data_IF_130564758404
#
_entry.id   IF_130564758404
#
_cell.length_a   1.000
_cell.length_b   1.000
_cell.length_c   1.000
_cell.angle_alpha   90.00
_cell.angle_beta   90.00
_cell.angle_gamma   90.00
#
_symmetry.space_group_name_H-M   'P 1'
#
loop_
_entity.id
_entity.type
_entity.pdbx_description
1 polymer ?
#
# COMPACT_ATOMS: atom_id res chain seq x y z
N UNK A 1 66.66 27.54 17.84
CA UNK A 1 65.09 27.16 17.39
C UNK A 1 65.31 26.00 16.39
N UNK A 2 64.77 25.11 16.68
CA UNK A 2 65.03 23.91 15.93
C UNK A 2 63.75 23.94 15.50
N UNK A 3 64.01 23.41 14.30
CA UNK A 3 62.13 22.87 13.23
C UNK A 3 61.73 21.90 13.95
N UNK A 4 61.45 21.10 15.30
CA UNK A 4 61.06 20.59 15.45
C UNK A 4 59.59 20.52 16.18
N UNK A 5 59.33 21.68 16.62
CA UNK A 5 57.97 22.44 17.12
C UNK A 5 56.82 22.68 16.62
N UNK A 6 57.14 23.00 15.09
CA UNK A 6 56.07 23.66 14.21
C UNK A 6 55.51 22.13 13.60
N UNK A 7 55.80 20.73 13.18
CA UNK A 7 54.89 20.07 13.02
C UNK A 7 54.42 19.04 13.86
N UNK A 8 54.52 19.43 15.38
CA UNK A 8 53.21 19.15 16.25
C UNK A 8 51.62 19.93 15.71
N UNK A 9 52.00 21.35 15.45
CA UNK A 9 50.09 21.77 15.40
C UNK A 9 49.40 21.49 14.15
N UNK A 10 49.98 20.73 13.22
CA UNK A 10 49.15 20.07 12.65
C UNK A 10 48.81 18.64 12.35
N UNK A 11 49.15 17.86 13.63
CA UNK A 11 48.92 17.09 14.16
C UNK A 11 47.47 17.00 14.79
N UNK A 12 46.62 16.85 14.13
CA UNK A 12 44.91 17.11 14.68
C UNK A 12 44.79 16.45 15.66
N UNK A 13 44.69 16.66 17.32
CA UNK A 13 44.57 15.65 18.23
C UNK A 13 43.59 14.02 18.09
N UNK A 14 43.58 13.64 18.98
CA UNK A 14 43.70 12.29 18.58
C UNK A 14 42.23 11.93 17.79
N UNK A 15 42.55 12.00 16.38
CA UNK A 15 41.81 12.31 15.69
C UNK A 15 41.64 11.01 14.86
N UNK A 16 39.87 10.24 15.24
CA UNK A 16 39.20 9.22 14.77
C UNK A 16 39.64 8.62 13.77
N UNK A 17 40.61 7.65 13.50
CA UNK A 17 41.13 7.16 12.35
C UNK A 17 40.02 7.45 11.20
N UNK A 18 40.74 7.51 9.88
CA UNK A 18 39.58 7.74 8.84
C UNK A 18 38.51 6.69 8.57
N UNK A 19 39.26 5.06 9.16
CA UNK A 19 38.48 4.45 9.41
C UNK A 19 37.04 3.95 10.23
N UNK A 20 37.22 4.67 11.93
CA UNK A 20 35.99 5.11 12.41
C UNK A 20 35.11 5.99 11.87
N UNK A 21 35.60 6.98 11.26
CA UNK A 21 34.45 8.14 10.81
C UNK A 21 34.27 7.58 9.25
N UNK A 22 34.51 6.55 8.73
CA UNK A 22 33.85 5.67 7.61
C UNK A 22 32.20 4.95 8.10
N UNK A 23 32.80 4.18 8.90
CA UNK A 23 31.97 3.37 9.89
C UNK A 23 30.79 4.08 10.74
N UNK A 24 31.22 5.39 11.74
CA UNK A 24 30.19 6.56 12.26
C UNK A 24 29.14 6.85 10.53
N UNK A 25 30.06 7.01 9.57
CA UNK A 25 29.10 7.50 8.65
C UNK A 25 28.25 6.50 8.29
N UNK A 26 28.51 5.55 7.96
CA UNK A 26 27.49 4.08 7.44
C UNK A 26 26.86 3.30 8.50
N UNK A 27 26.76 3.74 9.76
CA UNK A 27 25.61 3.52 10.70
C UNK A 27 24.80 4.85 10.47
N UNK A 28 25.55 5.82 10.52
CA UNK A 28 23.86 7.07 10.58
C UNK A 28 23.10 7.00 9.12
N UNK A 29 24.42 6.24 7.93
CA UNK A 29 23.30 5.90 6.41
C UNK A 29 22.12 5.36 6.60
N UNK A 30 22.21 4.09 7.32
CA UNK A 30 21.98 2.89 7.88
C UNK A 30 20.56 3.07 8.55
N UNK A 31 20.94 3.74 9.49
CA UNK A 31 19.84 4.52 10.42
C UNK A 31 18.86 5.41 9.51
N UNK A 32 19.51 6.59 8.61
CA UNK A 32 18.29 7.22 7.95
C UNK A 32 17.11 6.46 6.82
N UNK A 33 17.97 5.09 6.40
CA UNK A 33 16.93 4.39 5.94
C UNK A 33 16.06 3.52 6.61
N UNK A 34 16.87 2.98 7.58
CA UNK A 34 15.89 2.30 8.43
C UNK A 34 14.37 3.17 8.76
N UNK A 35 15.11 4.32 9.14
CA UNK A 35 13.84 5.76 9.44
C UNK A 35 12.99 5.74 8.45
N UNK A 36 13.85 6.17 7.09
CA UNK A 36 12.59 6.41 5.90
C UNK A 36 12.02 5.27 5.54
N UNK A 37 12.03 4.12 5.30
CA UNK A 37 11.45 2.67 5.26
C UNK A 37 10.14 2.61 6.60
N UNK A 38 10.82 3.13 8.21
CA UNK A 38 9.88 2.84 8.76
C UNK A 38 8.65 3.80 8.94
N UNK A 39 8.72 5.40 8.29
CA UNK A 39 7.79 5.91 8.13
C UNK A 39 7.04 6.06 7.07
N UNK A 40 7.45 4.87 6.13
CA UNK A 40 6.66 4.35 4.94
C UNK A 40 5.70 3.46 5.44
N UNK A 41 6.17 2.41 6.75
CA UNK A 41 5.32 1.50 6.85
C UNK A 41 4.73 2.25 7.83
N UNK A 42 4.10 3.36 8.56
CA UNK A 42 3.27 3.92 9.17
C UNK A 42 2.35 4.03 8.80
N UNK A 43 2.81 4.95 7.39
CA UNK A 43 1.23 5.39 6.62
C UNK A 43 1.07 4.52 5.79
N UNK A 44 1.50 3.09 5.83
CA UNK A 44 0.84 2.03 5.28
C UNK A 44 0.14 1.28 6.31
N UNK A 45 0.45 1.03 7.17
CA UNK A 45 -0.37 0.92 8.48
C UNK A 45 -1.68 1.45 8.89
N UNK A 46 -1.61 3.12 9.08
CA UNK A 46 -2.98 4.09 8.86
C UNK A 46 -3.99 4.18 8.00
N UNK A 47 -3.24 3.90 7.07
CA UNK A 47 -4.45 3.31 5.58
C UNK A 47 -5.00 2.11 5.65
N UNK A 48 -4.58 1.08 6.18
CA UNK A 48 -4.96 -0.14 6.74
C UNK A 48 -5.76 -0.39 7.35
N UNK A 49 -5.71 0.56 8.55
CA UNK A 49 -7.17 0.56 9.39
C UNK A 49 -7.95 1.52 8.81
N UNK A 50 -7.77 2.74 8.57
CA UNK A 50 -9.10 3.67 7.79
C UNK A 50 -9.51 2.69 6.50
N UNK A 51 -8.89 1.65 6.17
CA UNK A 51 -9.46 0.51 4.80
C UNK A 51 -10.83 -0.18 5.89
N UNK A 52 -10.03 -0.79 7.33
CA UNK A 52 -10.89 -1.71 7.77
C UNK A 52 -11.50 -1.07 8.16
N UNK A 53 -11.95 0.15 8.87
CA UNK A 53 -12.90 0.98 9.02
C UNK A 53 -14.02 0.75 8.25
N UNK A 54 -13.64 1.32 7.32
CA UNK A 54 -14.47 1.42 6.01
C UNK A 54 -15.33 -0.21 5.77
N UNK A 55 -14.18 -1.05 5.25
CA UNK A 55 -15.00 -2.18 5.31
C UNK A 55 -16.48 -2.71 6.46
N UNK A 56 -16.00 -2.18 7.83
CA UNK A 56 -16.96 -2.39 9.03
C UNK A 56 -17.46 -1.54 9.02
N UNK A 57 -18.15 0.08 8.34
CA UNK A 57 -19.10 0.39 7.71
C UNK A 57 -19.79 0.09 6.94
N UNK A 58 -19.34 -0.51 5.47
CA UNK A 58 -19.85 -0.78 4.47
C UNK A 58 -20.84 -2.36 5.17
N UNK A 59 -20.42 -3.41 5.74
CA UNK A 59 -20.81 -4.42 6.69
C UNK A 59 -22.37 -4.09 7.03
N UNK A 60 -22.05 -2.94 7.79
CA UNK A 60 -23.63 -2.43 8.46
C UNK A 60 -24.04 -1.50 7.23
N UNK A 61 -23.50 -1.02 6.79
CA UNK A 61 -24.44 -0.24 5.75
C UNK A 61 -25.29 -1.15 4.53
N UNK A 62 -24.88 -2.51 4.05
CA UNK A 62 -25.26 -3.73 3.35
C UNK A 62 -26.42 -4.04 3.70
N UNK A 63 -26.42 -4.22 5.73
CA UNK A 63 -27.63 -4.84 6.28
C UNK A 63 -28.56 -3.90 6.15
N UNK A 64 -28.61 -2.36 6.27
CA UNK A 64 -29.88 -1.48 5.83
C UNK A 64 -30.17 -1.29 4.68
N UNK A 65 -28.93 -1.64 3.67
CA UNK A 65 -29.34 -1.34 2.21
C UNK A 65 -30.71 -1.93 1.55
N UNK A 66 -30.85 -2.82 2.76
CA UNK A 66 -32.09 -3.95 1.30
C UNK A 66 -33.49 -2.86 1.86
N UNK A 67 -33.50 -1.84 2.43
CA UNK A 67 -34.87 -1.31 3.10
C UNK A 67 -35.24 0.18 2.76
N UNK A 68 -33.90 0.72 1.92
CA UNK A 68 -34.22 1.97 1.16
C UNK A 68 -33.47 2.21 0.04
N UNK A 69 -33.31 3.13 -1.12
CA UNK A 69 -32.91 3.05 -1.94
C UNK A 69 -32.36 4.45 -1.68
N UNK A 70 -32.10 5.39 -0.86
CA UNK A 70 -31.36 6.59 -0.21
C UNK A 70 -30.20 5.60 0.37
N UNK A 71 -30.38 5.05 1.01
CA UNK A 71 -28.97 4.29 1.75
C UNK A 71 -28.16 3.27 0.75
N UNK A 72 -29.05 2.96 -0.50
CA UNK A 72 -28.56 2.05 -1.31
C UNK A 72 -27.48 2.88 -2.22
N UNK A 73 -27.60 4.30 -2.41
CA UNK A 73 -26.77 5.64 -2.71
C UNK A 73 -25.48 5.91 -2.25
N UNK A 74 -25.71 5.88 -0.67
CA UNK A 74 -25.02 5.85 0.47
C UNK A 74 -23.98 4.93 0.41
N UNK A 75 -24.42 3.42 0.09
CA UNK A 75 -23.44 2.45 0.22
C UNK A 75 -22.68 2.15 -0.89
N UNK A 76 -23.21 2.89 -2.31
CA UNK A 76 -22.28 3.13 -3.28
C UNK A 76 -21.60 3.78 -3.47
N UNK A 77 -21.11 5.17 -3.04
CA UNK A 77 -20.35 6.25 -2.39
C UNK A 77 -19.25 5.79 -1.76
N UNK A 78 -19.75 5.03 -0.54
CA UNK A 78 -18.75 4.19 0.58
C UNK A 78 -17.83 3.52 0.01
N UNK A 79 -18.52 2.29 -0.85
CA UNK A 79 -17.88 1.68 -1.95
C UNK A 79 -16.60 2.23 -2.58
N UNK A 80 -16.86 3.13 -3.39
CA UNK A 80 -15.90 4.09 -4.15
C UNK A 80 -14.68 4.65 -2.91
N UNK A 81 -15.36 5.23 -2.11
CA UNK A 81 -14.36 5.79 -1.21
C UNK A 81 -13.26 4.39 -0.85
N UNK A 82 -13.70 3.30 -0.60
CA UNK A 82 -13.24 2.41 0.54
C UNK A 82 -12.26 1.85 -1.04
N UNK A 83 -12.81 1.75 -2.20
CA UNK A 83 -11.77 1.47 -3.48
C UNK A 83 -10.80 2.50 -3.69
N UNK A 84 -10.72 3.75 -3.44
CA UNK A 84 -9.59 4.89 -3.68
C UNK A 84 -8.56 4.77 -2.29
N UNK A 85 -9.28 4.36 -1.10
CA UNK A 85 -8.24 3.87 0.05
C UNK A 85 -7.15 2.71 -0.64
N UNK A 86 -8.28 1.86 -0.87
CA UNK A 86 -7.37 0.52 -1.55
C UNK A 86 -6.08 0.97 -1.93
N UNK A 87 -6.88 1.70 -3.41
CA UNK A 87 -5.61 2.04 -4.18
C UNK A 87 -4.78 3.13 -4.01
N UNK A 88 -4.97 4.07 -3.10
CA UNK A 88 -3.89 4.64 -2.10
C UNK A 88 -2.69 3.78 -1.55
N UNK A 89 -3.21 2.58 -0.70
CA UNK A 89 -2.23 2.11 0.07
C UNK A 89 -1.89 0.89 -0.90
N UNK A 90 -1.79 0.37 -2.39
CA UNK A 90 -1.02 -0.47 -3.20
C UNK A 90 -0.30 0.72 -3.89
N UNK A 91 -0.47 2.26 -3.74
CA UNK A 91 0.40 2.99 -4.48
C UNK A 91 1.42 3.31 -3.45
N UNK A 92 1.35 3.22 -2.20
CA UNK A 92 2.35 3.73 -1.21
C UNK A 92 3.06 2.27 -0.82
N UNK A 93 2.00 0.86 -0.73
CA UNK A 93 2.96 -0.10 -1.13
C UNK A 93 4.25 -0.25 -2.05
N UNK A 94 3.94 0.20 -3.70
CA UNK A 94 4.51 -0.23 -4.58
C UNK A 94 6.07 0.60 -4.08
N UNK A 95 5.73 2.30 -3.70
CA UNK A 95 6.99 2.84 -3.28
C UNK A 95 7.84 2.13 -2.07
N UNK A 96 7.14 1.87 -1.13
CA UNK A 96 8.23 0.85 -0.71
C UNK A 96 8.83 -0.20 -0.79
N UNK A 97 8.19 -0.48 -1.86
CA UNK A 97 8.98 -1.93 -2.82
C UNK A 97 10.18 -1.23 -3.38
N UNK A 98 9.86 -0.17 -4.05
CA UNK A 98 10.86 0.79 -4.98
C UNK A 98 12.05 0.69 -4.29
N UNK A 99 11.86 1.49 -2.62
CA UNK A 99 12.72 2.09 -1.59
C UNK A 99 13.58 0.57 -1.47
N UNK A 100 12.81 -0.29 -0.87
CA UNK A 100 13.78 -1.60 -0.73
C UNK A 100 14.15 -1.97 -1.65
N UNK A 101 14.23 -1.82 -3.31
CA UNK A 101 14.76 -2.42 -4.24
C UNK A 101 16.30 -1.55 -4.18
N UNK A 102 16.46 -0.25 -3.75
CA UNK A 102 17.37 0.93 -3.74
C UNK A 102 18.08 0.67 -2.85
N UNK A 103 17.57 -0.56 -1.71
CA UNK A 103 18.89 -0.74 -0.90
C UNK A 103 19.07 -2.32 -0.82
N UNK A 104 18.42 -2.80 -2.13
CA UNK A 104 19.53 -4.32 -2.98
C UNK A 104 18.03 -5.52 -2.36
N UNK A 105 17.27 -5.16 -1.80
CA UNK A 105 16.25 -6.00 -1.29
C UNK A 105 15.18 -6.48 -2.60
N UNK A 106 15.68 -7.88 -3.02
CA UNK A 106 15.08 -7.87 -4.44
C UNK A 106 13.59 -8.94 -4.23
N UNK A 107 13.55 -9.17 -2.91
CA UNK A 107 12.43 -10.21 -2.39
C UNK A 107 11.33 -9.57 -2.22
N UNK A 108 10.16 -9.39 -2.24
CA UNK A 108 8.88 -8.49 -1.62
C UNK A 108 7.88 -9.29 -1.21
N UNK A 109 7.65 -10.75 -0.36
CA UNK A 109 6.94 -11.46 -0.06
C UNK A 109 6.50 -10.77 1.44
N UNK A 110 7.83 -10.42 2.03
CA UNK A 110 7.84 -9.94 3.71
C UNK A 110 6.88 -8.47 3.30
N UNK A 111 6.92 -7.96 2.38
CA UNK A 111 6.49 -6.83 2.07
C UNK A 111 4.67 -7.05 2.26
N UNK A 112 4.21 -7.63 1.35
CA UNK A 112 2.92 -8.08 0.90
C UNK A 112 2.10 -9.19 2.22
N UNK A 113 3.38 -9.73 3.09
CA UNK A 113 2.70 -10.16 4.49
C UNK A 113 2.48 -9.71 4.78
N UNK A 114 3.50 -8.49 5.27
CA UNK A 114 3.14 -7.31 6.54
C UNK A 114 1.91 -6.27 6.19
N UNK A 115 1.78 -5.99 4.89
CA UNK A 115 0.49 -5.25 4.65
C UNK A 115 0.16 -5.82 3.33
N UNK A 116 -1.46 -6.92 3.76
CA UNK A 116 -2.52 -7.39 2.77
C UNK A 116 -3.23 -6.18 2.49
N UNK A 117 -2.98 -6.73 1.11
CA UNK A 117 -4.23 -5.26 0.49
C UNK A 117 -5.24 -6.15 0.56
N UNK A 118 -6.81 -6.24 0.73
CA UNK A 118 -7.44 -6.79 0.57
C UNK A 118 -8.24 -6.37 -0.81
N UNK A 119 -9.28 -7.28 -1.83
CA UNK A 119 -9.86 -7.27 -2.88
C UNK A 119 -10.07 -5.57 -3.37
N UNK A 120 -10.93 -5.74 -4.58
CA UNK A 120 -11.46 -4.75 -4.53
C UNK A 120 -12.55 -5.01 -4.32
N UNK A 121 -13.62 -4.34 -3.78
CA UNK A 121 -15.44 -4.57 -3.25
C UNK A 121 -16.32 -4.16 -5.00
N UNK A 122 -17.00 -4.72 -5.14
CA UNK A 122 -17.68 -4.25 -6.71
C UNK A 122 -19.12 -3.85 -6.10
N UNK A 123 -19.48 -2.98 -6.51
CA UNK A 123 -21.16 -2.18 -6.58
C UNK A 123 -21.43 -3.23 -6.86
N UNK A 124 -22.45 -3.96 -5.90
CA UNK A 124 -23.79 -5.20 -6.55
C UNK A 124 -25.05 -3.83 -7.06
N UNK A 125 -24.58 -3.79 -8.63
CA UNK A 125 -25.73 -3.57 -9.39
C UNK A 125 -27.20 -4.09 -9.10
N UNK A 126 -28.39 -3.39 -9.21
CA UNK A 126 -29.10 -3.98 -9.77
C UNK A 126 -28.83 -5.60 -10.63
N UNK A 127 -29.43 -6.75 -10.28
CA UNK A 127 -28.56 -7.79 -11.56
C UNK A 127 -29.53 -7.19 -12.75
N UNK A 128 -28.98 -7.47 -13.69
CA UNK A 128 -29.43 -6.89 -15.19
C UNK A 128 -29.62 -8.07 -15.32
N UNK A 129 -31.02 -8.08 -15.41
CA UNK A 129 -32.15 -9.41 -15.76
C UNK A 129 -31.19 -10.43 -17.16
N UNK A 130 -30.55 -10.98 -17.08
CA UNK A 130 -29.99 -12.01 -17.98
C UNK A 130 -30.78 -12.28 -18.85
N UNK A 131 -31.36 -11.79 -19.66
CA UNK A 131 -31.82 -12.28 -20.89
C UNK A 131 -33.03 -13.98 -20.80
N UNK A 132 -34.11 -13.69 -20.54
CA UNK A 132 -34.61 -15.10 -20.71
C UNK A 132 -34.39 -15.53 -22.02
N UNK A 133 -34.39 -16.89 -22.47
CA UNK A 133 -33.55 -16.87 -23.87
C UNK A 133 -34.80 -17.47 -24.15
N UNK A 134 -35.35 -16.53 -24.99
CA UNK A 134 -36.80 -16.93 -25.73
C UNK A 134 -36.19 -17.86 -26.67
N UNK A 135 -37.48 -19.41 -26.60
CA UNK A 135 -37.39 -20.37 -27.02
C UNK A 135 -37.15 -20.32 -28.63
N UNK A 136 -36.48 -21.07 -29.54
CA UNK A 136 -36.97 -20.94 -30.78
C UNK A 136 -37.76 -21.32 -31.33
N UNK A 137 -38.92 -21.32 -31.74
CA UNK A 137 -39.59 -21.32 -32.58
C UNK A 137 -39.79 -22.29 -33.91
N UNK A 138 -40.75 -23.67 -33.11
CA UNK A 138 -40.02 -24.84 -34.03
C UNK A 138 -40.67 -24.67 -35.14
N UNK A 139 -39.97 -24.56 -36.02
CA UNK A 139 -41.10 -24.59 -37.10
C UNK A 139 -41.59 -25.71 -38.00
N UNK A 140 -43.32 -25.77 -37.71
CA UNK A 140 -44.25 -26.72 -37.95
C UNK A 140 -44.00 -26.99 -39.14
N UNK A 141 -43.33 -28.00 -39.84
CA UNK A 141 -42.80 -28.42 -40.99
C UNK A 141 -44.54 -29.53 -41.28
N UNK A 142 -45.27 -28.70 -42.31
CA UNK A 142 -46.46 -29.40 -42.71
C UNK A 142 -45.98 -29.84 -44.07
N UNK A 143 -46.18 -31.15 -43.34
CA UNK A 143 -46.42 -32.22 -44.99
C UNK A 143 -47.75 -32.77 -44.50
N UNK A 144 -48.42 -33.42 -45.44
CA UNK A 144 -48.09 -34.15 -46.55
C UNK A 144 -48.42 -33.61 -47.95
#
# INVERSE_FOLDING_TARGET
MTHDEVDERLAGGPGVGRGERLVRLDREITRCQAEALGRVGEELDHLLDRLRAADGCLDRLGEEAAASPAVARDLGRTIDARNRLRDEILRVRHHLIIQREALGFVRHGPVEQCYPVPARRIRSGPARETGRPEAPEAAERRAP
#
